data_IF_038047301995
#
_entry.id   IF_038047301995
#
_cell.length_a   1.000
_cell.length_b   1.000
_cell.length_c   1.000
_cell.angle_alpha   90.00
_cell.angle_beta   90.00
_cell.angle_gamma   90.00
#
_symmetry.space_group_name_H-M   'P 1'
#
loop_
_entity.id
_entity.type
_entity.pdbx_description
1 polymer ?
#
# COMPACT_ATOMS: atom_id res chain seq x y z
N UNK A 1 -11.39 -16.01 -16.35
CA UNK A 1 -12.12 -14.73 -16.57
C UNK A 1 -11.53 -13.29 -15.76
N UNK A 2 -10.27 -13.16 -15.94
CA UNK A 2 -10.27 -11.54 -15.39
C UNK A 2 -10.86 -10.42 -15.38
N UNK A 3 -11.89 -10.49 -14.53
CA UNK A 3 -12.32 -8.79 -15.29
C UNK A 3 -11.53 -7.55 -14.29
N UNK A 4 -10.78 -6.99 -16.09
CA UNK A 4 -10.07 -5.71 -15.50
C UNK A 4 -11.24 -5.08 -15.90
N UNK A 5 -11.58 -3.90 -14.79
CA UNK A 5 -12.28 -2.86 -14.51
C UNK A 5 -12.15 -1.93 -15.19
N UNK A 6 -12.22 -1.35 -15.90
CA UNK A 6 -11.76 0.19 -16.84
C UNK A 6 -11.91 1.06 -15.51
N UNK A 7 -10.37 1.68 -15.42
CA UNK A 7 -9.84 2.46 -14.77
C UNK A 7 -10.41 4.10 -15.38
N UNK A 8 -11.41 4.65 -14.26
CA UNK A 8 -11.84 6.17 -14.38
C UNK A 8 -10.48 7.07 -14.20
N UNK A 9 -10.01 7.36 -15.27
CA UNK A 9 -8.36 7.94 -15.47
C UNK A 9 -8.51 9.78 -14.43
N UNK A 10 -10.29 9.93 -14.43
CA UNK A 10 -10.37 11.36 -13.74
C UNK A 10 -9.87 11.34 -12.35
N UNK A 11 -10.58 10.16 -11.54
CA UNK A 11 -9.99 9.62 -10.20
C UNK A 11 -8.32 9.67 -10.15
N UNK A 12 -7.83 8.71 -10.85
CA UNK A 12 -5.87 9.17 -10.81
C UNK A 12 -5.61 10.33 -10.90
N UNK A 13 -6.58 11.29 -11.71
CA UNK A 13 -5.80 12.79 -11.85
C UNK A 13 -5.39 13.37 -10.43
N UNK A 14 -6.56 13.39 -9.61
CA UNK A 14 -6.81 13.94 -8.69
C UNK A 14 -6.20 13.70 -8.17
N UNK A 15 -5.97 11.96 -7.23
CA UNK A 15 -4.89 11.48 -6.44
C UNK A 15 -3.74 12.17 -6.73
N UNK A 16 -2.80 12.16 -7.65
CA UNK A 16 -1.81 12.81 -8.14
C UNK A 16 -1.13 14.25 -8.04
N UNK A 17 -2.60 14.96 -8.23
CA UNK A 17 -2.26 16.13 -7.80
C UNK A 17 -2.34 16.65 -6.16
N UNK A 18 -2.92 15.77 -5.27
CA UNK A 18 -2.93 16.32 -3.94
C UNK A 18 -1.44 15.36 -3.55
N UNK A 19 -0.67 14.37 -4.06
CA UNK A 19 0.24 13.74 -3.85
C UNK A 19 1.53 13.95 -4.41
N UNK A 20 1.21 15.01 -4.90
CA UNK A 20 2.54 15.11 -6.12
C UNK A 20 4.17 14.73 -5.90
N UNK A 21 4.15 15.49 -4.41
CA UNK A 21 5.39 15.35 -3.59
C UNK A 21 5.66 14.12 -2.92
N UNK A 22 5.03 13.29 -3.25
CA UNK A 22 5.28 11.93 -2.27
C UNK A 22 5.77 10.78 -3.68
N UNK A 23 5.16 11.49 -5.29
CA UNK A 23 5.54 10.00 -6.06
C UNK A 23 7.16 9.99 -6.39
N UNK A 24 7.73 11.13 -5.42
CA UNK A 24 9.35 10.64 -5.66
C UNK A 24 9.79 10.12 -4.81
N UNK A 25 9.37 9.39 -4.00
CA UNK A 25 9.30 8.18 -3.04
C UNK A 25 8.87 6.60 -3.38
N UNK A 26 8.24 6.36 -4.83
CA UNK A 26 7.72 5.32 -5.04
C UNK A 26 5.98 5.33 -5.18
N UNK A 27 5.04 4.28 -5.08
CA UNK A 27 4.12 4.36 -5.51
C UNK A 27 4.06 3.90 -6.76
N UNK A 28 2.20 3.84 -6.54
CA UNK A 28 1.76 3.36 -7.72
C UNK A 28 1.62 4.46 -9.17
N UNK A 29 1.80 3.56 -9.87
CA UNK A 29 2.23 4.33 -11.39
C UNK A 29 0.89 4.22 -12.13
N UNK A 30 0.00 4.90 -13.26
CA UNK A 30 -1.00 4.39 -13.31
C UNK A 30 -1.16 4.24 -14.43
N UNK A 31 0.16 4.69 -15.80
CA UNK A 31 0.07 4.71 -16.84
C UNK A 31 0.96 3.60 -17.57
N UNK A 32 1.83 3.16 -16.50
CA UNK A 32 2.41 2.03 -16.47
C UNK A 32 1.67 0.68 -15.76
N UNK A 33 0.54 0.85 -15.07
CA UNK A 33 0.41 0.17 -14.13
C UNK A 33 1.14 -0.93 -13.08
N UNK A 34 2.30 0.15 -12.61
CA UNK A 34 3.24 -0.44 -12.51
C UNK A 34 3.24 0.04 -10.37
N UNK A 35 3.56 -1.15 -9.56
CA UNK A 35 3.65 -0.17 -8.22
C UNK A 35 5.38 0.07 -7.77
N UNK A 36 6.07 1.27 -7.90
CA UNK A 36 7.33 1.32 -7.56
C UNK A 36 7.13 1.26 -5.88
N UNK A 37 8.28 0.12 -5.05
CA UNK A 37 8.40 -0.04 -4.00
C UNK A 37 8.26 1.63 -3.15
N UNK A 38 7.75 1.72 -2.12
CA UNK A 38 7.49 2.76 -1.57
C UNK A 38 8.71 2.84 -0.34
N UNK A 39 9.28 4.20 -0.31
CA UNK A 39 10.68 4.89 0.32
C UNK A 39 9.47 5.31 1.30
N UNK A 40 9.20 4.88 2.41
CA UNK A 40 7.66 5.28 3.28
C UNK A 40 8.84 6.08 4.52
N UNK A 41 10.13 5.83 4.89
CA UNK A 41 10.37 6.65 5.67
C UNK A 41 11.16 7.85 5.45
N UNK A 42 11.62 8.27 4.55
CA UNK A 42 12.37 9.06 3.21
C UNK A 42 11.00 10.48 3.26
N UNK A 43 9.91 9.68 2.94
CA UNK A 43 8.53 10.18 2.75
C UNK A 43 7.73 11.30 4.11
N UNK A 44 8.10 10.26 5.13
CA UNK A 44 7.50 10.99 6.18
C UNK A 44 8.55 12.09 7.01
N UNK A 45 10.30 11.22 6.56
CA UNK A 45 11.01 12.46 7.08
C UNK A 45 11.13 13.91 6.16
N UNK A 46 10.49 13.86 5.17
CA UNK A 46 10.56 15.06 4.47
C UNK A 46 9.19 15.70 4.60
N UNK A 47 8.10 15.17 4.27
CA UNK A 47 6.79 16.16 4.64
C UNK A 47 5.78 15.61 6.05
N UNK A 48 5.98 14.81 6.71
CA UNK A 48 5.38 13.89 7.98
C UNK A 48 4.74 13.06 7.59
N UNK A 49 4.00 12.20 8.86
CA UNK A 49 3.06 11.01 8.28
C UNK A 49 1.74 10.88 8.19
N UNK A 50 1.10 11.93 8.18
CA UNK A 50 -0.78 12.03 8.12
C UNK A 50 -0.83 12.26 6.01
N UNK A 51 -0.01 12.92 5.44
CA UNK A 51 -0.66 12.46 4.18
C UNK A 51 -0.03 11.06 3.71
N UNK A 52 1.65 11.26 4.10
CA UNK A 52 2.04 9.80 3.33
C UNK A 52 1.65 8.77 3.40
N UNK A 53 1.21 8.39 4.90
CA UNK A 53 0.26 6.95 5.34
C UNK A 53 -0.81 6.92 4.27
N UNK A 54 -1.65 7.63 4.02
CA UNK A 54 -2.79 7.93 3.07
C UNK A 54 -1.97 7.66 1.72
N UNK A 55 -1.14 8.31 1.43
CA UNK A 55 -0.63 8.07 -0.15
C UNK A 55 -0.46 7.01 -0.36
N UNK A 56 0.57 5.59 1.10
CA UNK A 56 0.66 4.34 0.55
C UNK A 56 -0.44 3.84 0.69
N UNK A 57 -1.63 4.05 1.70
CA UNK A 57 -3.02 3.49 1.49
C UNK A 57 -3.40 3.68 -0.18
N UNK A 58 -3.48 4.57 -0.37
CA UNK A 58 -4.40 4.62 -1.79
C UNK A 58 -3.71 3.84 -3.02
N UNK A 59 -1.92 3.97 -3.13
CA UNK A 59 -1.08 3.16 -3.54
C UNK A 59 -1.17 1.80 -3.45
N UNK A 60 -1.24 1.32 -2.35
CA UNK A 60 -1.84 -0.15 -2.37
C UNK A 60 -3.51 -0.51 -2.63
N UNK A 61 -3.90 -0.28 -2.77
CA UNK A 61 -5.25 -0.41 -2.95
C UNK A 61 -4.98 0.27 -4.83
N UNK A 62 -4.99 0.87 -5.01
CA UNK A 62 -4.95 1.10 -6.70
C UNK A 62 -4.04 -0.18 -7.32
N UNK A 63 -2.73 -0.53 -6.40
CA UNK A 63 -2.00 -1.58 -6.99
C UNK A 63 -2.41 -3.02 -6.69
N UNK A 64 -3.73 -3.30 -5.80
CA UNK A 64 -4.68 -4.18 -6.19
C UNK A 64 -6.09 -4.29 -6.78
N UNK A 65 -6.21 -3.21 -6.90
CA UNK A 65 -7.80 -2.95 -7.80
C UNK A 65 -7.06 -3.39 -9.05
N UNK A 66 -5.92 -2.61 -9.45
CA UNK A 66 -5.34 -2.79 -11.12
C UNK A 66 -4.89 -4.56 -11.10
N UNK A 67 -4.78 -5.46 -10.11
CA UNK A 67 -4.39 -7.01 -10.65
C UNK A 67 -2.94 -6.78 -10.81
N UNK A 68 -2.15 -5.94 -10.37
CA UNK A 68 -0.82 -5.28 -10.69
C UNK A 68 0.26 -6.81 -10.16
N UNK A 69 -0.53 -7.71 -9.29
CA UNK A 69 0.45 -8.60 -8.73
C UNK A 69 0.08 -10.19 -9.39
N UNK A 70 1.51 -11.28 -9.92
CA UNK A 70 0.88 -12.12 -10.45
C UNK A 70 0.20 -12.97 -9.22
N UNK A 71 0.59 -12.77 -8.04
CA UNK A 71 0.29 -13.73 -6.90
C UNK A 71 0.09 -12.63 -5.38
N UNK A 72 -0.49 -13.11 -4.21
CA UNK A 72 -0.45 -12.82 -3.46
C UNK A 72 0.93 -12.67 -2.39
N UNK A 73 1.93 -13.39 -2.40
CA UNK A 73 2.99 -13.03 -2.25
C UNK A 73 3.73 -12.20 -2.51
N UNK A 74 3.87 -12.03 -4.19
CA UNK A 74 4.28 -11.19 -5.15
C UNK A 74 4.12 -9.71 -4.31
N UNK A 75 2.95 -9.30 -3.24
CA UNK A 75 2.65 -7.88 -3.06
C UNK A 75 3.56 -7.69 -2.06
N UNK A 76 3.30 -8.58 -0.90
CA UNK A 76 4.65 -8.45 0.02
C UNK A 76 5.69 -7.69 -0.12
N UNK A 77 6.37 -8.75 -1.00
CA UNK A 77 7.89 -8.43 -1.29
C UNK A 77 8.23 -6.93 -2.11
N UNK A 78 6.58 -6.39 -2.54
CA UNK A 78 7.22 -5.22 -4.16
C UNK A 78 6.32 -3.85 -3.29
N UNK A 79 5.43 -3.76 -2.16
CA UNK A 79 4.74 -2.96 -1.98
C UNK A 79 6.37 -1.34 -1.18
N UNK A 80 7.36 -2.10 -0.14
CA UNK A 80 7.79 -1.20 0.30
C UNK A 80 9.01 -1.71 -0.22
N UNK A 81 10.06 -0.99 0.27
CA UNK A 81 11.52 -0.65 -0.83
C UNK A 81 12.38 -1.17 0.62
N UNK A 82 11.75 -0.78 1.78
CA UNK A 82 12.74 -1.41 2.74
C UNK A 82 11.64 -2.35 3.81
N UNK A 83 12.39 -3.36 4.91
CA UNK A 83 11.55 -3.77 6.06
C UNK A 83 11.52 -2.85 7.07
N UNK A 84 12.40 -1.60 6.91
CA UNK A 84 11.88 -0.59 7.88
C UNK A 84 10.78 0.42 7.76
N UNK A 85 11.00 0.40 6.28
CA UNK A 85 9.81 1.51 5.31
C UNK A 85 8.42 0.65 5.91
N UNK A 86 8.15 -0.49 5.91
CA UNK A 86 7.25 -1.09 6.22
C UNK A 86 6.68 -0.86 7.69
N UNK A 87 7.52 -0.92 8.58
CA UNK A 87 7.74 -0.79 9.93
C UNK A 87 7.19 0.66 10.14
N UNK A 88 7.58 1.39 9.86
CA UNK A 88 7.38 2.47 9.87
C UNK A 88 6.02 3.36 9.35
N UNK A 89 5.62 2.69 8.11
CA UNK A 89 4.09 2.41 7.79
C UNK A 89 3.03 1.85 8.74
N UNK A 90 3.62 0.64 9.02
CA UNK A 90 2.58 0.24 9.80
C UNK A 90 2.73 1.14 11.53
N UNK A 91 3.53 1.74 11.85
CA UNK A 91 3.53 2.26 13.13
C UNK A 91 2.96 3.74 12.99
N UNK A 92 2.99 4.23 11.49
CA UNK A 92 2.49 5.31 11.24
C UNK A 92 0.33 5.17 11.74
N UNK A 93 0.38 3.61 10.63
CA UNK A 93 -0.95 3.55 10.27
C UNK A 93 -1.67 2.82 11.81
N UNK A 94 -0.85 2.46 13.03
CA UNK A 94 -0.89 2.08 14.42
C UNK A 94 -1.71 4.01 14.69
N UNK A 95 -1.30 4.71 14.15
CA UNK A 95 -1.69 6.03 15.21
C UNK A 95 -3.27 6.13 14.68
N UNK A 96 -3.69 5.93 13.44
CA UNK A 96 -5.53 6.26 13.08
C UNK A 96 -6.09 5.75 13.60
N UNK A 97 -7.00 6.17 14.69
CA UNK A 97 -8.23 5.67 15.30
C UNK A 97 -9.44 5.87 14.75
N UNK A 98 -9.61 5.89 13.22
CA UNK A 98 -10.85 5.38 12.45
C UNK A 98 -10.98 4.35 11.99
N UNK A 99 -11.81 4.05 11.52
CA UNK A 99 -12.73 3.03 10.71
C UNK A 99 -12.16 2.90 9.57
N UNK A 100 -11.42 2.27 8.76
CA UNK A 100 -11.13 1.77 7.86
C UNK A 100 -11.79 2.09 6.62
N UNK A 101 -11.26 2.94 5.92
CA UNK A 101 -12.44 3.06 4.39
C UNK A 101 -12.70 2.08 3.64
N UNK A 102 -13.65 1.70 3.33
CA UNK A 102 -14.49 0.76 2.41
C UNK A 102 -13.43 0.15 1.26
N UNK A 103 -12.90 1.32 0.69
CA UNK A 103 -11.86 0.74 -0.56
C UNK A 103 -10.77 0.23 0.30
N UNK A 104 -9.83 0.68 1.53
CA UNK A 104 -8.97 0.16 1.67
C UNK A 104 -9.09 -0.78 2.45
N UNK A 105 -10.35 -1.03 2.97
CA UNK A 105 -10.68 -2.73 3.28
C UNK A 105 -10.52 -3.64 2.49
N UNK A 106 -11.75 -3.47 1.23
CA UNK A 106 -11.73 -4.46 0.19
C UNK A 106 -10.15 -4.68 -0.05
N UNK A 107 -9.53 -4.02 -0.54
CA UNK A 107 -8.10 -3.98 -1.03
C UNK A 107 -7.12 -4.50 -0.16
N UNK A 108 -6.86 -4.29 1.13
CA UNK A 108 -6.02 -5.19 2.21
C UNK A 108 -6.98 -6.51 2.33
N UNK A 109 -8.20 -6.92 2.73
CA UNK A 109 -8.87 -8.03 2.56
C UNK A 109 -8.36 -8.76 1.65
N UNK A 110 -8.32 -8.52 0.38
CA UNK A 110 -7.84 -9.47 -0.39
C UNK A 110 -6.41 -9.62 -0.66
N UNK A 111 -5.55 -8.38 -0.06
CA UNK A 111 -3.74 -8.74 -0.03
C UNK A 111 -4.06 -9.72 0.93
N UNK A 112 -4.00 -9.63 2.17
CA UNK A 112 -3.98 -10.27 3.20
C UNK A 112 -4.63 -11.70 3.72
N UNK A 113 -5.51 -12.29 2.43
CA UNK A 113 -6.47 -13.15 2.34
C UNK A 113 -7.37 -13.45 3.64
N UNK A 114 -7.74 -12.25 4.19
CA UNK A 114 -8.42 -13.00 5.79
C UNK A 114 -9.94 -12.32 5.53
N UNK A 115 -10.77 -13.24 6.25
CA UNK A 115 -11.74 -13.65 6.84
C UNK A 115 -12.85 -11.89 6.62
N UNK A 116 -14.15 -11.74 6.51
CA UNK A 116 -15.09 -10.44 6.49
C UNK A 116 -15.09 -10.20 7.97
N UNK A 117 -14.96 -8.70 7.96
CA UNK A 117 -14.65 -7.82 9.18
C UNK A 117 -13.25 -8.62 10.10
N UNK A 118 -12.57 -8.88 10.07
CA UNK A 118 -11.24 -8.81 10.95
C UNK A 118 -10.70 -7.65 10.64
N UNK A 119 -10.69 -7.09 9.90
CA UNK A 119 -10.08 -5.20 9.65
C UNK A 119 -10.89 -4.07 9.78
N UNK A 120 -11.15 -3.86 11.00
CA UNK A 120 -11.97 -3.21 11.74
C UNK A 120 -11.65 -1.84 11.34
N UNK A 121 -10.55 -1.62 11.92
CA UNK A 121 -9.50 -0.32 11.68
C UNK A 121 -8.65 -0.06 11.22
N UNK A 122 -7.80 0.98 11.36
CA UNK A 122 -6.46 1.02 10.62
C UNK A 122 -5.05 0.26 11.81
N UNK A 123 -5.25 0.41 13.08
CA UNK A 123 -4.69 -0.01 14.01
C UNK A 123 -4.48 -1.72 13.99
N UNK A 124 -5.84 -1.83 13.57
CA UNK A 124 -5.85 -3.62 13.56
C UNK A 124 -5.40 -4.18 12.02
N UNK A 125 -5.29 -3.19 11.47
CA UNK A 125 -5.12 -3.32 9.46
C UNK A 125 -3.34 -2.93 10.07
N UNK A 126 -2.73 -2.41 10.45
CA UNK A 126 -1.35 -2.57 11.47
C UNK A 126 -0.70 -3.84 11.47
N UNK A 127 -1.55 -4.31 12.30
CA UNK A 127 -1.29 -5.52 13.51
C UNK A 127 -1.22 -6.72 12.15
N UNK A 128 -2.19 -6.65 11.77
CA UNK A 128 -2.75 -8.06 10.97
C UNK A 128 -1.20 -8.21 9.92
N UNK A 129 -1.20 -6.65 9.31
CA UNK A 129 -0.29 -6.94 8.00
C UNK A 129 1.47 -7.14 8.66
N UNK A 130 1.49 -6.62 9.98
CA UNK A 130 3.20 -7.61 10.37
C UNK A 130 2.73 -9.06 10.63
N UNK A 131 1.62 -9.38 11.20
CA UNK A 131 1.58 -11.19 11.21
C UNK A 131 2.21 -11.64 9.94
N UNK A 132 1.28 -10.75 8.85
CA UNK A 132 1.23 -11.27 7.49
C UNK A 132 2.44 -11.39 7.16
N UNK A 133 3.13 -10.32 6.69
CA UNK A 133 4.15 -10.01 6.48
C UNK A 133 5.75 -10.73 6.90
N UNK A 134 5.38 -11.02 8.39
CA UNK A 134 6.69 -11.69 8.63
C UNK A 134 6.92 -13.69 8.12
N UNK A 135 5.59 -13.95 8.12
CA UNK A 135 5.45 -14.88 6.68
C UNK A 135 6.58 -15.18 5.89
N UNK A 136 6.76 -13.61 5.24
CA UNK A 136 7.11 -13.89 3.87
C UNK A 136 8.63 -13.21 4.01
N UNK A 137 9.79 -13.04 4.37
CA UNK A 137 10.56 -12.15 4.58
C UNK A 137 10.81 -11.68 2.93
N UNK A 138 11.37 -10.22 2.85
CA UNK A 138 11.65 -9.49 1.62
C UNK A 138 12.75 -10.32 1.30
N UNK A 139 12.75 -11.46 0.02
CA UNK A 139 13.85 -11.73 -0.89
C UNK A 139 14.99 -10.40 -0.85
N UNK A 140 16.09 -10.32 -0.30
CA UNK A 140 16.93 -9.53 -0.88
C UNK A 140 17.46 -9.31 -2.08
N UNK A 141 16.39 -7.98 -2.56
CA UNK A 141 16.56 -7.38 -4.15
C UNK A 141 18.38 -8.07 -4.37
N UNK A 142 18.42 -8.83 -5.39
CA UNK A 142 19.37 -9.42 -5.93
C UNK A 142 20.23 -7.89 -6.20
N UNK A 143 21.69 -7.81 -5.78
CA UNK A 143 22.24 -6.85 -5.41
C UNK A 143 23.15 -6.83 -6.83
N UNK A 144 22.63 -6.34 -7.99
CA UNK A 144 22.70 -6.02 -9.09
C UNK A 144 23.51 -4.68 -9.60
#
# INVERSE_FOLDING_TARGET
>A
MTRIWPINTNRTRIAFEIYADCVQFGGWLPLTQTLTPLRFRDAVAAFGAGTQTQYALDCIALAVEAGAFASREELKGRVFATEADFDAFCTALAQYDWWLNERHYYAFATLLDVEEFTLRNYAELAAEFRVEYAKYPLTPAESA
#
